data_IF_358634984011
#
_entry.id   IF_358634984011
#
_cell.length_a   1.000
_cell.length_b   1.000
_cell.length_c   1.000
_cell.angle_alpha   90.00
_cell.angle_beta   90.00
_cell.angle_gamma   90.00
#
_symmetry.space_group_name_H-M   'P 1'
#
loop_
_entity.id
_entity.type
_entity.pdbx_description
1 polymer ?
#
# COMPACT_ATOMS: atom_id res chain seq x y z
N UNK A 1 18.15 5.74 -13.04
CA UNK A 1 17.96 4.43 -13.28
C UNK A 1 16.90 3.75 -14.03
N UNK A 2 17.20 3.10 -15.03
CA UNK A 2 16.61 3.13 -16.38
C UNK A 2 15.77 1.84 -15.94
N UNK A 3 16.06 0.87 -15.09
CA UNK A 3 15.40 -0.37 -14.82
C UNK A 3 14.27 0.22 -13.86
N UNK A 4 14.47 1.01 -12.54
CA UNK A 4 13.86 1.37 -11.24
C UNK A 4 12.69 2.39 -12.07
N UNK A 5 13.03 3.20 -12.93
CA UNK A 5 12.12 3.75 -13.61
C UNK A 5 10.78 2.96 -14.43
N UNK A 6 11.41 2.14 -15.12
CA UNK A 6 10.44 1.44 -15.97
C UNK A 6 9.47 0.12 -15.21
N UNK A 7 10.26 -0.25 -14.26
CA UNK A 7 9.96 -1.27 -12.90
C UNK A 7 8.37 -0.52 -12.09
N UNK A 8 8.72 0.92 -11.89
CA UNK A 8 7.75 1.92 -11.28
C UNK A 8 6.92 2.15 -12.10
N UNK A 9 6.79 2.23 -13.37
CA UNK A 9 5.87 2.64 -14.52
C UNK A 9 5.19 1.33 -14.42
N UNK A 10 5.66 -0.01 -14.72
CA UNK A 10 4.92 -1.47 -14.61
C UNK A 10 4.46 -1.67 -13.76
N UNK A 11 4.88 -1.20 -12.33
CA UNK A 11 3.46 -1.11 -11.26
C UNK A 11 2.96 -0.03 -11.32
N UNK A 12 2.75 1.17 -11.62
CA UNK A 12 1.56 2.19 -11.99
C UNK A 12 0.78 1.03 -12.78
N UNK A 13 1.02 0.29 -13.72
CA UNK A 13 -0.22 -0.34 -14.89
C UNK A 13 -0.43 -1.28 -14.01
N UNK A 14 0.05 -1.94 -13.20
CA UNK A 14 -0.42 -2.83 -12.69
C UNK A 14 -1.53 -2.25 -11.75
N UNK A 15 -1.31 -1.01 -10.82
CA UNK A 15 -2.48 -1.11 -10.01
C UNK A 15 -3.57 -0.15 -10.83
N UNK A 16 -3.19 0.85 -12.32
CA UNK A 16 -4.45 0.79 -12.88
C UNK A 16 -5.05 -0.56 -13.50
N UNK A 17 -4.99 -1.51 -13.67
CA UNK A 17 -5.56 -2.68 -14.31
C UNK A 17 -6.31 -3.16 -13.12
N UNK A 18 -5.96 -3.18 -11.76
CA UNK A 18 -6.50 -3.75 -10.44
C UNK A 18 -7.37 -2.79 -9.98
N UNK A 19 -7.30 -1.47 -10.08
CA UNK A 19 -8.89 -0.71 -10.16
C UNK A 19 -9.49 -0.97 -10.37
N UNK A 20 -9.50 -1.05 -12.37
CA UNK A 20 -10.14 -1.32 -13.36
C UNK A 20 -10.64 -2.83 -13.11
N UNK A 21 -10.29 -3.63 -12.86
CA UNK A 21 -10.73 -5.08 -12.29
C UNK A 21 -11.53 -5.18 -11.13
N UNK A 22 -11.06 -3.85 -9.91
CA UNK A 22 -11.92 -3.74 -8.34
C UNK A 22 -13.45 -3.56 -9.05
N UNK A 23 -13.03 -2.31 -9.54
CA UNK A 23 -14.31 -1.49 -9.72
C UNK A 23 -15.34 -2.51 -10.86
N UNK A 24 -15.26 -3.08 -11.60
CA UNK A 24 -15.73 -4.30 -12.25
C UNK A 24 -16.01 -5.59 -11.59
N UNK A 25 -15.48 -5.73 -10.59
CA UNK A 25 -15.98 -7.24 -9.67
C UNK A 25 -16.62 -6.91 -8.76
N UNK A 26 -16.07 -5.47 -7.65
CA UNK A 26 -17.17 -5.55 -6.49
C UNK A 26 -18.15 -4.10 -6.40
N UNK A 27 -19.12 -4.07 -5.96
CA UNK A 27 -20.43 -3.29 -6.26
C UNK A 27 -19.64 -2.42 -5.21
N UNK A 28 -20.30 -0.94 -5.85
CA UNK A 28 -19.94 -0.07 -4.92
C UNK A 28 -20.64 0.37 -3.59
N UNK A 29 -21.49 -0.64 -3.64
CA UNK A 29 -22.23 -0.82 -1.92
C UNK A 29 -21.33 -2.18 -0.86
N UNK A 30 -20.58 -2.48 -1.15
CA UNK A 30 -19.17 -3.19 -0.62
C UNK A 30 -18.71 -2.01 0.16
N UNK A 31 -18.49 -2.13 1.57
CA UNK A 31 -18.40 -1.51 2.85
C UNK A 31 -17.21 -0.92 2.67
N UNK A 32 -16.12 -1.48 1.96
CA UNK A 32 -14.75 -1.43 1.77
C UNK A 32 -14.26 -0.61 0.40
N UNK A 33 -15.53 -0.48 -0.51
CA UNK A 33 -15.07 -0.17 -1.79
C UNK A 33 -14.69 1.10 -1.53
N UNK A 34 -14.86 2.38 -0.99
CA UNK A 34 -14.57 3.59 -1.02
C UNK A 34 -12.81 3.45 -0.55
N UNK A 35 -12.65 2.74 0.55
CA UNK A 35 -10.96 2.88 0.36
C UNK A 35 -10.38 2.22 0.21
N UNK A 36 -10.94 0.85 -0.53
CA UNK A 36 -9.97 0.06 -1.66
C UNK A 36 -9.66 0.74 -2.85
N UNK A 37 -10.66 1.40 -3.33
CA UNK A 37 -10.49 2.63 -4.47
C UNK A 37 -9.54 4.01 -4.39
N UNK A 38 -9.78 4.24 -3.28
CA UNK A 38 -8.90 5.23 -2.44
C UNK A 38 -7.40 5.23 -2.46
N UNK A 39 -7.24 3.85 -2.11
CA UNK A 39 -5.70 3.10 -1.74
C UNK A 39 -5.45 2.85 -3.19
N UNK A 40 -5.87 2.43 -4.44
CA UNK A 40 -5.36 2.22 -5.71
C UNK A 40 -5.27 3.88 -6.37
N UNK A 41 -5.92 5.06 -5.77
CA UNK A 41 -5.30 6.19 -6.89
C UNK A 41 -4.49 6.75 -6.02
N UNK A 42 -3.85 6.19 -4.81
CA UNK A 42 -2.61 6.60 -3.77
C UNK A 42 -1.90 5.88 -4.44
N UNK A 43 -1.59 4.95 -4.73
CA UNK A 43 -1.08 4.21 -5.45
C UNK A 43 -0.59 4.18 -6.66
N UNK A 44 -1.28 4.66 -7.38
CA UNK A 44 -0.67 4.90 -8.80
C UNK A 44 -0.31 6.57 -8.45
N UNK A 45 -0.82 7.48 -8.27
CA UNK A 45 -0.07 8.28 -7.77
C UNK A 45 1.63 8.41 -7.29
N UNK A 46 1.73 7.45 -6.40
CA UNK A 46 2.72 7.50 -5.79
C UNK A 46 4.22 6.42 -7.00
N UNK A 47 3.54 5.46 -7.70
CA UNK A 47 4.17 4.88 -9.06
C UNK A 47 4.26 5.99 -9.94
N UNK A 48 3.69 7.02 -10.01
CA UNK A 48 3.44 7.64 -11.29
C UNK A 48 4.76 8.82 -11.09
N UNK A 49 4.76 9.20 -9.21
CA UNK A 49 6.36 10.43 -8.90
C UNK A 49 7.73 9.20 -9.36
N UNK A 50 7.09 7.67 -8.65
CA UNK A 50 8.29 7.18 -8.57
C UNK A 50 9.32 7.17 -9.82
N UNK A 51 8.36 7.03 -10.64
CA UNK A 51 8.57 6.48 -12.20
C UNK A 51 9.54 8.08 -12.77
N UNK A 52 8.63 9.46 -12.37
CA UNK A 52 9.34 10.70 -12.39
C UNK A 52 10.60 10.75 -12.16
N UNK A 53 10.89 10.02 -10.86
CA UNK A 53 12.02 10.57 -9.73
C UNK A 53 13.38 9.68 -10.76
N UNK A 54 12.82 8.23 -11.04
CA UNK A 54 14.08 7.34 -11.04
C UNK A 54 14.61 7.79 -13.05
N UNK A 55 13.48 8.77 -13.76
CA UNK A 55 13.58 9.02 -15.18
C UNK A 55 14.21 10.27 -14.98
N UNK A 56 14.24 11.33 -14.09
CA UNK A 56 14.77 12.78 -14.09
C UNK A 56 14.96 12.46 -12.80
N UNK A 57 16.01 12.60 -11.72
CA UNK A 57 16.52 12.74 -10.33
C UNK A 57 16.32 14.64 -10.43
N UNK A 58 15.64 15.34 -9.56
CA UNK A 58 15.58 16.44 -8.57
C UNK A 58 15.36 16.48 -7.49
N UNK A 59 15.77 17.53 -7.12
CA UNK A 59 14.94 17.90 -5.40
C UNK A 59 13.24 17.93 -4.85
N UNK A 60 12.99 17.91 -6.57
CA UNK A 60 11.33 18.21 -6.30
C UNK A 60 10.63 17.05 -6.28
N UNK A 61 11.03 15.95 -7.41
CA UNK A 61 11.03 14.45 -7.67
C UNK A 61 11.41 13.85 -6.37
N UNK A 62 12.61 14.17 -6.24
CA UNK A 62 12.81 12.56 -5.24
C UNK A 62 11.78 13.27 -3.75
N UNK A 63 11.53 14.23 -3.36
CA UNK A 63 10.54 14.74 -2.48
C UNK A 63 9.25 13.68 -2.09
N UNK A 64 8.49 14.06 -3.65
CA UNK A 64 7.61 14.01 -4.52
C UNK A 64 6.94 12.50 -4.29
N UNK A 65 8.48 11.28 -4.87
CA UNK A 65 8.53 10.02 -4.41
C UNK A 65 8.25 9.56 -3.04
N UNK A 66 8.90 9.97 -2.34
CA UNK A 66 9.10 9.39 -0.79
C UNK A 66 7.97 10.14 0.24
N UNK A 67 7.08 10.92 -0.65
CA UNK A 67 6.07 11.68 0.04
C UNK A 67 4.72 10.73 -0.33
N UNK A 68 4.43 10.35 -1.40
CA UNK A 68 3.83 9.63 -1.86
C UNK A 68 3.79 8.32 -1.73
N UNK A 69 4.97 7.58 -1.22
CA UNK A 69 5.27 6.39 -0.43
C UNK A 69 4.77 6.61 0.71
N UNK A 70 5.19 7.37 1.40
CA UNK A 70 4.49 7.82 3.06
C UNK A 70 3.26 7.61 3.06
N UNK A 71 2.42 8.00 1.90
CA UNK A 71 0.77 8.15 1.47
C UNK A 71 0.16 6.58 1.48
N UNK A 72 1.07 5.81 0.80
CA UNK A 72 0.48 4.59 0.45
C UNK A 72 0.65 3.84 1.74
N UNK A 73 1.79 3.56 2.46
CA UNK A 73 2.08 2.96 3.42
C UNK A 73 0.95 3.54 4.67
N UNK A 74 0.42 4.53 5.20
CA UNK A 74 -0.22 5.04 6.18
C UNK A 74 -1.98 4.81 5.50
N UNK A 75 -2.18 4.47 4.10
CA UNK A 75 -3.46 4.05 3.54
C UNK A 75 -3.48 2.71 4.02
N UNK A 76 -2.45 1.74 4.09
CA UNK A 76 -2.27 0.62 4.06
C UNK A 76 -2.61 0.44 5.25
N UNK A 77 -2.27 0.76 6.19
CA UNK A 77 -2.64 0.83 7.88
C UNK A 77 -4.36 1.48 7.78
N UNK A 78 -4.22 2.49 7.74
CA UNK A 78 -5.71 3.08 7.56
C UNK A 78 -6.73 1.75 7.00
N UNK A 79 -6.47 1.31 5.80
CA UNK A 79 -7.31 -0.40 5.42
C UNK A 79 -7.16 -0.99 5.80
N UNK A 80 -6.06 -1.55 7.00
CA UNK A 80 -6.41 -2.58 7.75
C UNK A 80 -7.20 -2.34 9.19
N UNK A 81 -7.09 -1.10 9.49
CA UNK A 81 -7.76 -0.06 10.19
C UNK A 81 -9.81 -0.62 10.52
N UNK A 82 -10.00 -0.32 8.71
CA UNK A 82 -11.58 -0.38 8.23
C UNK A 82 -11.81 -1.85 8.27
N UNK A 83 -10.61 -2.74 8.22
CA UNK A 83 -10.80 -3.30 7.78
C UNK A 83 -11.17 -4.51 9.25
N UNK A 84 -10.59 -4.22 10.26
CA UNK A 84 -10.51 -5.20 11.66
C UNK A 84 -11.94 -4.50 12.17
N UNK A 85 -11.80 -2.99 12.71
CA UNK A 85 -12.97 -2.00 13.09
C UNK A 85 -14.07 -1.83 12.22
N UNK A 86 -13.82 -1.32 11.31
CA UNK A 86 -14.47 -0.80 10.80
C UNK A 86 -16.15 -0.58 10.51
N UNK A 87 -16.28 -1.79 10.28
CA UNK A 87 -18.08 -2.05 10.34
C UNK A 87 -18.31 -2.06 11.47
N UNK A 88 -18.28 -2.01 12.87
CA UNK A 88 -18.59 -2.14 13.59
C UNK A 88 -18.74 -0.39 14.47
N UNK A 89 -17.63 0.46 14.18
CA UNK A 89 -17.11 1.85 14.89
C UNK A 89 -16.87 2.82 13.77
N UNK A 90 -17.50 2.99 12.84
CA UNK A 90 -17.21 4.25 12.09
C UNK A 90 -17.14 5.81 12.46
N UNK A 91 -17.32 5.82 13.96
CA UNK A 91 -16.40 7.35 14.40
C UNK A 91 -15.26 7.36 14.84
N UNK A 92 -14.35 6.07 15.02
CA UNK A 92 -13.24 5.70 15.66
C UNK A 92 -12.51 5.42 14.24
N UNK A 93 -13.12 4.89 12.73
CA UNK A 93 -12.59 4.97 11.71
C UNK A 93 -12.03 6.59 11.05
N UNK A 94 -13.01 7.04 11.70
CA UNK A 94 -12.70 8.40 10.91
C UNK A 94 -11.97 9.18 12.11
N UNK A 95 -11.59 9.24 13.49
CA UNK A 95 -10.75 9.87 14.09
C UNK A 95 -9.01 9.40 13.54
N UNK A 96 -9.18 8.01 13.12
CA UNK A 96 -8.29 7.61 12.89
C UNK A 96 -7.84 7.87 11.86
N UNK A 97 -8.88 7.84 10.64
CA UNK A 97 -8.56 8.45 9.21
C UNK A 97 -8.13 10.01 9.54
N UNK A 98 -8.43 10.79 10.10
CA UNK A 98 -8.13 12.41 10.41
C UNK A 98 -7.34 12.42 11.25
N UNK A 99 -6.03 11.54 12.39
CA UNK A 99 -4.91 11.22 12.88
C UNK A 99 -4.33 10.99 11.87
N UNK A 100 -4.09 9.98 11.15
CA UNK A 100 -3.21 9.18 9.75
C UNK A 100 -2.70 10.82 8.80
N UNK A 101 -4.25 11.12 8.50
CA UNK A 101 -3.97 12.44 7.49
C UNK A 101 -2.94 14.00 8.26
N UNK A 102 -3.35 13.94 9.43
CA UNK A 102 -2.58 15.23 9.93
C UNK A 102 -0.93 15.06 10.28
N UNK A 103 -0.76 13.49 10.66
CA UNK A 103 0.59 13.23 11.10
C UNK A 103 1.47 12.94 9.43
N UNK A 104 0.63 12.57 8.27
CA UNK A 104 0.90 12.75 7.21
C UNK A 104 1.52 14.20 6.57
N UNK A 105 0.55 15.23 6.99
CA UNK A 105 0.77 16.48 6.48
C UNK A 105 1.17 17.29 7.76
N UNK A 106 2.06 16.40 9.34
CA UNK A 106 3.01 17.20 9.50
C UNK A 106 4.70 16.43 9.15
N UNK A 107 4.70 15.22 8.71
CA UNK A 107 5.73 15.03 7.96
C UNK A 107 6.06 15.26 6.93
N UNK A 108 5.52 15.78 5.93
CA UNK A 108 5.65 16.79 4.72
C UNK A 108 5.80 17.97 5.54
N UNK A 109 5.56 18.61 6.16
CA UNK A 109 5.49 20.30 6.39
C UNK A 109 7.03 20.31 7.14
N UNK A 110 7.31 19.21 8.19
CA UNK A 110 8.84 19.28 8.66
C UNK A 110 10.05 18.94 7.49
N UNK A 111 9.55 17.95 6.96
CA UNK A 111 10.50 17.59 5.58
C UNK A 111 10.41 18.70 4.76
N UNK A 112 9.54 19.60 3.95
CA UNK A 112 9.59 20.46 3.54
C UNK A 112 10.16 21.91 3.51
N UNK A 113 9.51 22.36 5.05
CA UNK A 113 10.05 23.29 5.51
C UNK A 113 11.00 23.52 6.52
N UNK A 114 12.11 22.83 7.33
CA UNK A 114 12.50 22.65 7.73
C UNK A 114 13.83 22.11 7.54
N UNK A 115 13.59 21.04 7.47
CA UNK A 115 15.08 20.27 6.71
C UNK A 115 14.55 18.97 6.23
N UNK A 116 15.20 19.11 4.81
CA UNK A 116 14.46 17.63 4.07
C UNK A 116 16.32 17.08 5.12
N UNK A 117 15.53 15.79 5.66
CA UNK A 117 16.46 14.58 5.81
C UNK A 117 15.85 13.33 5.32
N UNK A 118 16.72 12.89 4.80
CA UNK A 118 16.30 11.29 4.08
C UNK A 118 16.13 10.13 5.11
N UNK A 119 17.35 10.17 6.20
CA UNK A 119 17.58 9.22 7.09
C UNK A 119 16.23 9.26 7.62
N UNK A 120 15.67 10.54 8.08
CA UNK A 120 14.59 10.44 9.16
C UNK A 120 13.20 10.12 8.07
N UNK A 121 13.57 10.21 7.32
CA UNK A 121 12.35 9.75 6.32
C UNK A 121 12.32 8.21 5.97
N UNK A 122 12.98 7.75 6.01
CA UNK A 122 13.43 6.34 5.35
C UNK A 122 13.05 5.52 7.02
N UNK A 123 13.53 6.20 7.89
CA UNK A 123 12.92 5.38 9.47
C UNK A 123 11.77 5.50 10.00
N UNK A 124 11.18 6.97 9.85
CA UNK A 124 9.54 7.28 9.77
C UNK A 124 8.65 5.90 8.73
N UNK A 125 9.03 6.18 7.60
CA UNK A 125 8.70 5.00 6.72
C UNK A 125 8.61 3.41 7.11
N UNK A 126 10.00 3.08 7.59
CA UNK A 126 10.19 1.76 7.53
C UNK A 126 9.21 1.35 9.13
N UNK A 127 9.45 2.07 10.19
CA UNK A 127 8.36 2.24 11.19
C UNK A 127 7.18 2.11 11.15
N UNK A 128 6.56 2.98 10.50
CA UNK A 128 5.02 2.99 10.11
C UNK A 128 4.91 1.61 9.23
N UNK A 129 5.67 1.35 8.35
CA UNK A 129 5.64 0.01 7.49
C UNK A 129 5.43 -1.11 8.32
N UNK A 130 6.51 -1.04 9.15
CA UNK A 130 6.57 -2.52 9.87
C UNK A 130 5.60 -2.56 11.09
N UNK A 131 4.86 -1.23 11.60
CA UNK A 131 3.40 -1.22 12.23
C UNK A 131 2.25 -2.04 11.69
N UNK A 132 2.34 -1.00 10.22
CA UNK A 132 1.26 -2.10 9.41
C UNK A 132 1.38 -3.46 9.18
N UNK A 133 2.74 -3.40 9.00
CA UNK A 133 3.02 -5.12 8.69
C UNK A 133 2.27 -6.01 9.84
N UNK A 134 2.87 -5.28 10.93
CA UNK A 134 2.39 -6.73 12.05
C UNK A 134 1.08 -6.54 12.32
N UNK A 135 0.47 -5.50 11.91
CA UNK A 135 -1.41 -5.09 11.92
C UNK A 135 -1.92 -6.27 11.19
N UNK A 136 -1.51 -6.08 9.96
CA UNK A 136 -1.79 -6.79 8.75
C UNK A 136 -1.77 -8.61 9.09
N UNK A 137 -0.60 -8.89 9.60
CA UNK A 137 0.05 -10.55 10.00
C UNK A 137 -0.86 -10.64 11.22
N UNK A 138 -1.06 -9.47 12.22
CA UNK A 138 -1.43 -10.27 13.54
C UNK A 138 -3.36 -10.66 12.89
N UNK A 139 -3.77 -9.98 11.90
CA UNK A 139 -5.20 -9.98 11.81
C UNK A 139 -4.91 -11.22 10.90
N UNK A 140 -3.99 -11.78 10.08
CA UNK A 140 -4.59 -12.64 9.02
C UNK A 140 -4.50 -14.15 10.33
N UNK A 141 -3.38 -14.24 11.06
CA UNK A 141 -3.74 -15.23 12.26
C UNK A 141 -4.69 -15.20 12.53
N UNK A 142 -5.36 -13.79 13.13
CA UNK A 142 -6.74 -14.30 13.75
C UNK A 142 -7.52 -14.80 12.99
N UNK A 143 -7.85 -14.90 11.45
CA UNK A 143 -8.86 -14.87 10.78
C UNK A 143 -8.54 -16.17 9.84
N UNK A 144 -7.21 -16.45 9.57
CA UNK A 144 -6.85 -16.98 8.64
C UNK A 144 -7.25 -19.23 8.90
N UNK A 145 -8.25 -19.29 9.85
CA UNK A 145 -8.55 -20.10 10.37
C UNK A 145 -9.91 -20.68 9.36
N UNK A 146 -10.69 -18.87 9.13
CA UNK A 146 -11.96 -18.91 9.32
C UNK A 146 -12.05 -18.36 7.61
N UNK A 147 -11.38 -17.49 7.43
CA UNK A 147 -11.53 -16.99 5.84
C UNK A 147 -10.06 -17.70 4.94
N UNK A 148 -11.04 -18.19 3.44
CA UNK A 148 -10.09 -18.97 2.88
C UNK A 148 -8.94 -17.73 1.61
N UNK A 149 -9.56 -16.27 1.79
CA UNK A 149 -8.51 -15.94 0.76
C UNK A 149 -7.46 -15.07 2.04
N UNK A 150 -7.49 -15.17 3.12
CA UNK A 150 -6.49 -14.78 3.81
C UNK A 150 -4.67 -14.88 3.58
N UNK A 151 -4.96 -16.41 3.19
CA UNK A 151 -3.42 -16.32 2.54
C UNK A 151 -2.54 -15.14 1.29
N UNK A 152 -3.72 -15.01 0.68
CA UNK A 152 -3.04 -13.92 -0.03
C UNK A 152 -2.69 -12.55 0.49
N UNK A 153 -3.28 -12.24 1.54
CA UNK A 153 -2.82 -11.02 1.93
C UNK A 153 -1.19 -11.41 2.96
N UNK A 154 -1.57 -12.78 3.48
CA UNK A 154 -0.15 -13.17 4.35
C UNK A 154 1.02 -13.31 3.51
N UNK A 155 0.88 -13.48 2.14
CA UNK A 155 1.63 -13.74 1.30
C UNK A 155 2.13 -12.48 0.90
N UNK A 156 1.08 -11.53 0.34
CA UNK A 156 1.67 -10.46 0.04
C UNK A 156 2.46 -9.89 0.79
N UNK A 157 2.14 -9.50 2.09
CA UNK A 157 2.78 -8.52 2.98
C UNK A 157 4.14 -9.66 3.66
N UNK A 158 4.24 -10.56 3.89
CA UNK A 158 5.28 -11.28 4.14
C UNK A 158 6.63 -11.14 2.70
N UNK A 159 6.11 -11.02 1.46
CA UNK A 159 6.65 -11.20 0.29
C UNK A 159 7.48 -9.83 -0.15
N UNK A 160 6.48 -8.78 0.58
CA UNK A 160 6.78 -7.31 0.37
C UNK A 160 8.03 -7.21 1.67
N UNK A 161 7.78 -7.60 2.79
CA UNK A 161 9.27 -7.90 3.94
C UNK A 161 10.47 -8.59 3.29
N UNK A 162 10.65 -9.17 2.36
CA UNK A 162 11.26 -10.74 1.95
C UNK A 162 12.07 -9.40 1.05
N UNK A 163 11.43 -8.85 0.03
CA UNK A 163 11.85 -7.92 -1.12
C UNK A 163 12.67 -7.06 -0.25
N UNK A 164 12.08 -6.14 0.67
CA UNK A 164 12.80 -4.99 1.39
C UNK A 164 13.58 -5.39 2.10
N UNK A 165 13.96 -6.47 2.65
CA UNK A 165 15.51 -7.21 3.18
C UNK A 165 15.94 -7.14 2.08
N UNK A 166 15.72 -7.67 1.09
CA UNK A 166 16.58 -7.56 -0.51
C UNK A 166 17.30 -6.13 -0.79
N UNK A 167 16.53 -5.04 -0.54
CA UNK A 167 16.74 -3.78 -1.19
C UNK A 167 18.39 -3.71 0.00
N UNK A 168 17.88 -4.22 1.12
CA UNK A 168 19.13 -3.65 2.58
C UNK A 168 20.25 -4.07 1.64
N UNK A 169 20.44 -5.22 0.34
CA UNK A 169 21.96 -6.04 0.00
C UNK A 169 22.51 -4.99 -0.36
N UNK A 170 22.19 -3.96 -1.02
CA UNK A 170 22.89 -2.87 -1.98
C UNK A 170 23.98 -3.71 -2.52
N UNK A 171 23.81 -4.29 -3.37
CA UNK A 171 24.46 -5.05 -4.49
C UNK A 171 24.68 -4.02 -5.46
N UNK A 172 26.29 -3.96 -6.20
CA UNK A 172 26.34 -3.00 -7.38
C UNK A 172 25.32 -3.41 -8.33
N UNK A 173 25.49 -2.25 -9.47
CA UNK A 173 23.96 -3.23 -10.74
C UNK A 173 24.91 -4.29 -11.55
N UNK A 174 24.02 -4.87 -11.34
CA UNK A 174 24.34 -5.96 -12.40
C UNK A 174 23.87 -5.71 -13.79
N UNK A 175 24.83 -5.78 -14.68
CA UNK A 175 24.84 -5.42 -16.08
C UNK A 175 24.85 -3.99 -16.42
N UNK A 176 25.13 -3.15 -15.71
CA UNK A 176 24.85 -1.45 -15.09
C UNK A 176 23.12 -1.26 -15.26
N UNK A 177 22.31 -2.38 -15.24
CA UNK A 177 20.89 -1.81 -15.18
C UNK A 177 20.51 -2.38 -13.97
N UNK A 178 20.21 -3.43 -13.50
CA UNK A 178 19.77 -4.03 -12.39
C UNK A 178 20.80 -4.05 -11.02
N UNK A 179 20.26 -3.47 -10.42
CA UNK A 179 20.31 -3.36 -8.70
C UNK A 179 19.01 -3.82 -7.52
N UNK A 180 19.48 -3.54 -6.12
CA UNK A 180 19.11 -4.39 -5.25
C UNK A 180 17.47 -3.45 -5.36
N UNK A 181 17.24 -1.76 -5.85
CA UNK A 181 16.22 -1.10 -5.63
C UNK A 181 15.02 -1.48 -6.68
N UNK A 182 15.93 -1.50 -7.96
CA UNK A 182 15.09 -2.09 -9.39
C UNK A 182 14.59 -3.50 -8.93
N UNK A 183 15.12 -4.43 -8.26
CA UNK A 183 14.21 -5.68 -7.89
C UNK A 183 13.45 -5.95 -7.27
N UNK A 184 13.22 -4.85 -6.17
CA UNK A 184 12.47 -4.27 -5.21
C UNK A 184 11.46 -4.15 -5.69
N UNK A 185 11.49 -3.48 -6.99
CA UNK A 185 10.30 -2.33 -8.15
C UNK A 185 9.68 -3.33 -8.92
N UNK A 186 10.95 -4.52 -9.39
CA UNK A 186 10.13 -5.44 -10.11
C UNK A 186 9.39 -6.60 -9.24
N UNK A 187 9.76 -6.83 -8.48
CA UNK A 187 9.31 -7.96 -7.26
C UNK A 187 7.83 -7.61 -6.68
N UNK A 188 7.36 -6.22 -6.50
CA UNK A 188 6.17 -5.75 -5.62
C UNK A 188 4.97 -5.72 -7.07
N UNK A 189 5.43 -5.74 -8.57
CA UNK A 189 4.62 -5.70 -9.41
C UNK A 189 3.76 -6.97 -9.08
N UNK A 190 3.96 -8.33 -9.07
CA UNK A 190 2.99 -9.48 -9.09
C UNK A 190 2.47 -9.09 -7.61
N UNK A 191 3.51 -8.80 -6.66
CA UNK A 191 2.85 -8.76 -4.96
C UNK A 191 1.29 -7.39 -5.26
N UNK A 192 1.35 -6.18 -6.11
CA UNK A 192 0.26 -5.34 -6.15
C UNK A 192 -0.91 -6.43 -6.74
N UNK A 193 -0.68 -7.37 -7.45
CA UNK A 193 -1.76 -7.82 -8.60
C UNK A 193 -2.36 -8.96 -6.69
N UNK A 194 -1.10 -9.66 -6.63
CA UNK A 194 -1.96 -10.65 -5.22
C UNK A 194 -2.59 -9.70 -4.25
N UNK A 195 -2.14 -8.69 -3.82
CA UNK A 195 -2.62 -8.14 -2.67
C UNK A 195 -4.41 -7.57 -3.34
N UNK A 196 -4.43 -6.78 -4.01
CA UNK A 196 -5.73 -6.55 -5.45
C UNK A 196 -7.21 -7.33 -5.23
N UNK A 197 -6.22 -9.00 -5.30
CA UNK A 197 -7.23 -10.06 -5.29
C UNK A 197 -7.56 -10.31 -3.98
N UNK A 198 -6.66 -10.39 -2.91
CA UNK A 198 -7.09 -10.34 -1.63
C UNK A 198 -8.21 -9.46 -0.98
N UNK A 199 -8.04 -7.98 -1.61
CA UNK A 199 -9.25 -7.34 -1.42
C UNK A 199 -10.67 -6.94 -2.16
N UNK A 200 -10.43 -7.86 -3.52
CA UNK A 200 -11.81 -8.10 -4.60
C UNK A 200 -12.26 -9.16 -3.56
N UNK A 201 -12.02 -10.11 -3.39
CA UNK A 201 -12.57 -11.65 -2.64
C UNK A 201 -12.79 -11.14 -1.19
N UNK A 202 -12.02 -10.27 0.10
CA UNK A 202 -12.44 -9.78 1.14
C UNK A 202 -13.51 -8.81 0.93
N UNK A 203 -13.60 -7.87 -0.05
CA UNK A 203 -15.00 -6.59 -0.04
C UNK A 203 -15.99 -7.45 -0.31
N UNK A 204 -15.94 -8.75 -1.26
CA UNK A 204 -17.26 -9.39 -1.85
C UNK A 204 -17.82 -10.16 -0.30
N UNK A 205 -16.65 -11.31 0.46
CA UNK A 205 -17.14 -11.90 1.03
C UNK A 205 -18.03 -10.68 2.58
N UNK A 206 -17.41 -9.58 2.48
CA UNK A 206 -18.38 -8.69 3.64
C UNK A 206 -18.96 -8.06 2.94
N UNK A 207 -19.50 -7.59 1.94
CA UNK A 207 -20.88 -7.08 1.34
C UNK A 207 -21.99 -8.57 1.54
N UNK A 208 -21.35 -9.65 1.25
CA UNK A 208 -22.13 -11.03 1.79
C UNK A 208 -22.50 -10.79 3.03
N UNK A 209 -21.91 -10.86 3.67
CA UNK A 209 -21.94 -11.02 5.59
C UNK A 209 -23.14 -9.87 6.06
N UNK A 210 -22.77 -8.76 4.83
CA UNK A 210 -23.48 -7.76 5.35
C UNK A 210 -25.34 -8.16 5.21
N UNK A 211 -25.28 -8.41 3.79
CA UNK A 211 -26.38 -9.15 3.10
C UNK A 211 -27.33 -9.82 4.54
N UNK A 212 -26.52 -10.66 4.55
CA UNK A 212 -27.25 -11.54 5.33
C UNK A 212 -27.55 -11.44 6.97
N UNK A 213 -26.51 -10.41 7.30
CA UNK A 213 -27.32 -10.00 9.01
C UNK A 213 -28.82 -9.18 8.10
N UNK A 214 -29.19 -8.14 7.14
CA UNK A 214 -30.22 -7.41 7.04
C UNK A 214 -31.51 -8.61 6.51
N UNK A 215 -31.22 -9.85 6.23
CA UNK A 215 -32.31 -10.98 5.80
C UNK A 215 -32.50 -11.40 6.99
N UNK A 216 -32.13 -11.01 8.17
CA UNK A 216 -32.70 -11.67 9.75
C UNK A 216 -33.63 -10.84 10.57
N UNK A 217 -33.22 -9.89 10.40
CA UNK A 217 -34.24 -8.58 11.04
C UNK A 217 -35.63 -8.41 10.51
#
# INVERSE_FOLDING_TARGET
>A
EPASAFASFLNGLASLVMLLRYRAAVPPAAPTYPTCVAFAWVSLNAWFWSTVFHTRDTALTEKLDYFCASAVVLHSAYLCCVRTLGLQRPALISIFRAFLLLFLAGHISYLSLVRFDYGYNLVANAAAGMLTVAWWLRWCLRQGRHLPHVWKCAAAVLLLQALALLELLDFPPLLWVLDAHALWHIGTIPLNVLFYSFLMDDSLYLLKANSDLFKVD
#
